data_IF_196312418519
#
_entry.id   IF_196312418519
#
_cell.length_a   1.000
_cell.length_b   1.000
_cell.length_c   1.000
_cell.angle_alpha   90.00
_cell.angle_beta   90.00
_cell.angle_gamma   90.00
#
_symmetry.space_group_name_H-M   'P 1'
#
loop_
_entity.id
_entity.type
_entity.pdbx_description
1 polymer ?
#
# COMPACT_ATOMS: atom_id res chain seq x y z
N UNK A 1 53.93 -46.61 11.79
CA UNK A 1 54.43 -44.99 12.06
C UNK A 1 52.68 -44.74 11.71
N UNK A 2 51.99 -44.10 12.29
CA UNK A 2 50.80 -43.45 12.11
C UNK A 2 50.98 -42.31 11.38
N UNK A 3 50.73 -42.14 9.94
CA UNK A 3 51.06 -40.43 9.80
C UNK A 3 49.60 -39.69 10.27
N UNK A 4 49.92 -39.08 11.41
CA UNK A 4 48.92 -37.34 11.71
C UNK A 4 49.15 -36.11 10.62
N UNK A 5 47.79 -36.70 10.24
CA UNK A 5 47.26 -35.62 8.69
C UNK A 5 47.43 -34.22 9.87
N UNK A 6 48.47 -33.73 8.61
CA UNK A 6 48.78 -31.95 9.43
C UNK A 6 46.96 -31.32 9.03
N UNK A 7 46.86 -30.80 9.64
CA UNK A 7 45.36 -30.14 10.15
C UNK A 7 45.90 -28.72 9.30
N UNK A 8 45.46 -28.68 8.39
CA UNK A 8 45.99 -27.16 7.82
C UNK A 8 45.13 -25.74 7.53
N UNK A 9 44.79 -25.63 9.05
CA UNK A 9 44.17 -24.52 9.56
C UNK A 9 44.07 -23.12 8.68
N UNK A 10 45.30 -23.05 7.44
CA UNK A 10 45.51 -21.81 6.92
C UNK A 10 44.15 -22.39 5.60
N UNK A 11 44.33 -23.36 5.23
CA UNK A 11 43.26 -23.82 4.51
C UNK A 11 41.69 -23.33 4.45
N UNK A 12 41.77 -24.09 6.07
CA UNK A 12 40.47 -23.91 6.80
C UNK A 12 40.14 -22.80 6.65
N UNK A 13 40.52 -21.92 7.29
CA UNK A 13 40.36 -20.24 7.59
C UNK A 13 40.32 -19.47 6.28
N UNK A 14 40.65 -19.67 5.62
CA UNK A 14 40.88 -18.88 4.03
C UNK A 14 39.48 -19.79 3.45
N UNK A 15 38.59 -21.21 3.29
CA UNK A 15 37.21 -21.26 3.20
C UNK A 15 36.16 -20.62 4.02
N UNK A 16 36.53 -20.10 5.76
CA UNK A 16 35.56 -19.44 6.29
C UNK A 16 35.48 -18.01 5.79
N UNK A 17 36.90 -17.12 5.55
CA UNK A 17 36.54 -15.90 5.04
C UNK A 17 35.91 -15.91 3.55
N UNK A 18 36.06 -17.11 2.82
CA UNK A 18 35.45 -16.76 1.21
C UNK A 18 33.91 -17.34 1.37
N UNK A 19 33.78 -18.40 2.67
CA UNK A 19 32.08 -18.40 2.71
C UNK A 19 31.63 -16.88 3.67
N UNK A 20 32.14 -16.37 4.68
CA UNK A 20 31.89 -15.50 4.81
C UNK A 20 31.51 -13.96 3.04
N UNK A 21 32.28 -14.06 2.98
CA UNK A 21 32.44 -12.89 1.85
C UNK A 21 31.26 -13.20 0.51
N UNK A 22 31.20 -14.62 0.63
CA UNK A 22 30.01 -15.01 -0.60
C UNK A 22 28.38 -15.26 0.11
N UNK A 23 28.21 -15.41 1.21
CA UNK A 23 27.26 -15.53 2.67
C UNK A 23 27.39 -14.19 2.43
N UNK A 24 27.99 -13.02 2.61
CA UNK A 24 27.67 -11.30 2.92
C UNK A 24 27.63 -10.59 1.51
N UNK A 25 28.13 -11.57 0.31
CA UNK A 25 28.15 -11.10 -1.53
C UNK A 25 26.43 -11.44 -1.30
N UNK A 26 25.92 -12.40 -0.96
CA UNK A 26 24.85 -13.11 -1.22
C UNK A 26 23.62 -12.19 -0.29
N UNK A 27 23.81 -12.09 0.88
CA UNK A 27 23.19 -11.32 1.72
C UNK A 27 22.59 -9.80 1.30
N UNK A 28 24.08 -8.98 0.91
CA UNK A 28 23.87 -7.74 0.22
C UNK A 28 23.15 -7.87 -0.90
N UNK A 29 23.19 -8.50 -1.83
CA UNK A 29 22.67 -9.48 -3.21
C UNK A 29 21.20 -9.25 -2.72
N UNK A 30 20.89 -10.26 -1.52
CA UNK A 30 19.37 -10.54 -1.53
C UNK A 30 18.86 -9.16 -0.64
N UNK A 31 19.30 -8.26 0.55
CA UNK A 31 19.12 -6.69 0.63
C UNK A 31 18.75 -5.86 -0.50
N UNK A 32 19.25 -6.18 -1.39
CA UNK A 32 18.67 -5.27 -2.64
C UNK A 32 17.60 -5.38 -3.54
N UNK A 33 17.30 -7.11 -3.57
CA UNK A 33 16.41 -7.84 -3.81
C UNK A 33 15.07 -8.14 -2.86
N UNK A 34 15.40 -7.72 -1.76
CA UNK A 34 14.66 -7.32 -0.66
C UNK A 34 14.09 -6.04 -0.37
N UNK A 35 13.66 -5.72 -1.68
CA UNK A 35 12.97 -4.46 -1.33
C UNK A 35 11.99 -4.72 -0.24
N UNK A 36 11.70 -4.91 0.65
CA UNK A 36 10.84 -3.97 1.43
C UNK A 36 10.49 -2.79 0.72
N UNK A 37 8.94 -3.52 0.39
CA UNK A 37 8.54 -1.94 -0.52
C UNK A 37 8.71 -0.88 0.59
N UNK A 38 9.10 0.11 -0.11
CA UNK A 38 9.48 1.39 0.82
C UNK A 38 8.07 1.81 1.27
N UNK A 39 7.37 1.20 2.46
CA UNK A 39 6.14 1.39 2.60
C UNK A 39 5.93 2.77 3.23
N UNK A 40 4.60 3.08 2.88
CA UNK A 40 4.42 4.79 3.52
C UNK A 40 3.52 4.50 4.67
N UNK A 41 4.23 5.16 5.56
CA UNK A 41 3.69 5.62 6.96
C UNK A 41 3.33 7.06 7.15
N UNK A 42 1.51 7.35 7.63
CA UNK A 42 1.59 8.20 7.84
C UNK A 42 1.94 9.45 8.52
N UNK A 43 2.07 9.07 9.70
CA UNK A 43 3.13 9.41 10.62
C UNK A 43 4.46 10.35 10.13
N UNK A 44 4.91 9.87 8.66
CA UNK A 44 6.09 10.25 8.17
C UNK A 44 5.94 11.41 7.42
N UNK A 45 7.29 12.29 7.45
CA UNK A 45 6.66 13.61 6.73
C UNK A 45 6.15 14.99 6.94
N UNK A 46 5.68 15.67 6.58
CA UNK A 46 4.79 17.36 6.50
C UNK A 46 3.28 16.27 7.31
N UNK A 47 2.76 17.34 8.79
CA UNK A 47 1.11 16.53 9.27
C UNK A 47 0.21 17.44 8.76
N UNK A 48 0.60 18.94 8.51
CA UNK A 48 -0.64 19.88 8.46
C UNK A 48 -0.01 21.01 8.19
N UNK A 49 0.86 20.93 7.55
CA UNK A 49 0.80 22.53 6.44
C UNK A 49 0.82 21.90 5.16
N UNK A 50 -0.53 22.95 4.65
CA UNK A 50 -1.37 22.67 3.26
C UNK A 50 -0.48 23.25 2.22
N UNK A 51 0.52 22.09 1.88
CA UNK A 51 1.56 22.87 0.58
C UNK A 51 0.65 22.67 -0.84
N UNK A 52 0.11 21.59 -0.61
CA UNK A 52 -0.88 21.06 -2.07
C UNK A 52 -2.01 21.26 -1.79
N UNK A 53 -3.13 22.84 -2.28
CA UNK A 53 -4.37 22.74 -2.12
C UNK A 53 -5.13 22.36 -3.27
N UNK A 54 -6.33 22.92 -3.29
CA UNK A 54 -7.54 23.43 -3.45
C UNK A 54 -8.34 24.57 -3.17
N UNK A 55 -9.28 25.59 -3.58
CA UNK A 55 -9.63 26.42 -3.08
C UNK A 55 -11.29 26.24 -3.49
N UNK A 56 -12.27 25.71 -2.64
CA UNK A 56 -13.12 25.37 -2.51
C UNK A 56 -14.16 26.29 -1.57
N UNK A 57 -15.38 26.54 -1.98
CA UNK A 57 -16.67 27.32 -1.06
C UNK A 57 -17.17 26.20 -0.45
N UNK A 58 -17.94 26.89 0.95
CA UNK A 58 -18.36 26.12 1.33
C UNK A 58 -20.18 25.86 1.02
N UNK A 59 -20.78 26.19 -0.06
CA UNK A 59 -21.90 25.82 -1.17
C UNK A 59 -21.43 24.68 -2.03
N UNK A 60 -20.20 24.60 -2.15
CA UNK A 60 -19.68 22.81 -2.90
C UNK A 60 -19.94 22.01 -1.91
N UNK A 61 -19.32 22.19 -0.86
CA UNK A 61 -19.41 21.07 0.51
C UNK A 61 -20.77 20.73 0.46
N UNK A 62 -21.96 21.82 0.68
CA UNK A 62 -23.45 21.47 1.58
C UNK A 62 -24.10 20.69 0.14
N UNK A 63 -23.75 21.45 -1.20
CA UNK A 63 -24.03 20.84 -2.20
C UNK A 63 -24.16 18.94 -2.29
N UNK A 64 -22.55 18.87 -2.14
CA UNK A 64 -22.35 17.41 -2.47
C UNK A 64 -23.35 16.80 -0.93
N UNK A 65 -22.91 16.82 0.53
CA UNK A 65 -23.74 16.75 1.82
C UNK A 65 -25.09 16.41 1.08
N UNK A 66 -25.83 17.50 1.00
CA UNK A 66 -27.57 17.38 0.08
C UNK A 66 -27.76 16.45 -0.93
N UNK A 67 -26.75 15.89 -1.81
CA UNK A 67 -27.08 15.58 -2.95
C UNK A 67 -26.80 13.99 -2.99
N UNK A 68 -25.58 13.88 -1.98
CA UNK A 68 -25.24 12.45 -1.89
C UNK A 68 -25.58 12.25 -0.41
N UNK A 69 -26.67 11.55 -0.06
CA UNK A 69 -27.26 11.19 1.42
C UNK A 69 -26.77 9.30 1.53
N UNK A 70 -26.61 8.98 2.67
CA UNK A 70 -25.77 7.31 2.99
C UNK A 70 -27.49 6.80 2.95
N UNK A 71 -28.41 7.20 2.79
CA UNK A 71 -29.89 6.95 3.02
C UNK A 71 -29.96 6.00 1.52
N UNK A 72 -29.32 6.64 0.46
CA UNK A 72 -29.31 6.47 -0.92
C UNK A 72 -28.25 6.45 -1.59
N UNK A 73 -27.34 5.68 -0.55
CA UNK A 73 -25.91 5.21 -0.96
C UNK A 73 -25.56 4.54 -2.27
N UNK A 74 -25.02 4.83 -3.40
CA UNK A 74 -24.15 4.04 -4.49
C UNK A 74 -22.90 3.63 -3.83
N UNK A 75 -22.34 2.50 -4.49
CA UNK A 75 -20.82 2.69 -4.45
C UNK A 75 -19.77 2.94 -5.31
N UNK A 76 -20.50 3.40 -6.79
CA UNK A 76 -19.87 4.16 -7.33
C UNK A 76 -20.22 5.66 -7.49
N UNK A 77 -21.15 6.39 -6.61
CA UNK A 77 -21.64 7.21 -7.06
C UNK A 77 -22.25 7.59 -5.53
N UNK A 78 -20.99 8.22 -5.17
CA UNK A 78 -21.42 9.11 -3.40
C UNK A 78 -20.10 10.06 -3.13
N UNK A 79 -20.48 10.39 -1.80
CA UNK A 79 -19.62 11.74 -0.87
C UNK A 79 -17.82 11.60 -1.37
N UNK A 80 -17.98 10.22 -1.66
CA UNK A 80 -16.04 9.61 -1.58
C UNK A 80 -15.77 10.04 -2.84
N UNK A 81 -16.56 9.71 -3.75
CA UNK A 81 -16.53 10.20 -5.49
C UNK A 81 -16.31 11.66 -5.68
N UNK A 82 -17.24 12.71 -5.13
CA UNK A 82 -17.28 13.67 -5.63
C UNK A 82 -16.13 14.66 -4.50
N UNK A 83 -15.74 13.75 -3.50
CA UNK A 83 -14.61 14.39 -2.45
C UNK A 83 -13.34 13.76 -3.07
N UNK A 84 -12.84 13.34 -4.34
CA UNK A 84 -12.02 12.59 -4.96
C UNK A 84 -11.79 14.07 -6.31
N UNK A 85 -12.67 14.12 -6.99
CA UNK A 85 -12.90 14.63 -7.52
C UNK A 85 -12.26 16.48 -7.42
N UNK A 86 -13.14 16.60 -6.42
CA UNK A 86 -12.94 18.04 -5.75
C UNK A 86 -11.59 18.27 -5.39
N UNK A 87 -10.95 17.49 -4.35
CA UNK A 87 -9.70 17.66 -3.40
C UNK A 87 -8.38 17.31 -4.08
N UNK A 88 -8.70 15.71 -5.14
CA UNK A 88 -7.63 15.27 -5.12
C UNK A 88 -7.12 15.15 -6.95
N UNK A 89 -8.18 15.22 -8.01
CA UNK A 89 -8.07 15.17 -9.12
C UNK A 89 -7.08 16.24 -9.82
N UNK A 90 -7.13 17.37 -9.10
CA UNK A 90 -6.43 18.51 -9.42
C UNK A 90 -4.93 18.26 -9.02
N UNK A 91 -4.95 17.61 -8.09
CA UNK A 91 -3.41 17.39 -7.72
C UNK A 91 -2.89 16.07 -7.95
N UNK A 92 -3.20 14.85 -8.64
CA UNK A 92 -2.56 13.84 -9.14
C UNK A 92 -2.56 14.53 -10.56
N UNK A 93 -3.16 14.98 -11.20
CA UNK A 93 -2.99 15.96 -12.60
C UNK A 93 -1.53 16.52 -12.14
N UNK A 94 -1.57 17.32 -11.83
CA UNK A 94 -0.17 18.47 -11.51
C UNK A 94 1.15 17.44 -11.25
N UNK A 95 1.03 16.14 -10.47
CA UNK A 95 2.45 15.22 -10.13
C UNK A 95 2.35 13.92 -10.68
N UNK A 96 1.36 14.25 -11.73
CA UNK A 96 1.59 12.92 -12.84
C UNK A 96 3.22 12.26 -12.73
N UNK A 97 3.46 10.78 -13.01
CA UNK A 97 4.28 10.23 -12.82
C UNK A 97 5.93 10.41 -11.59
N UNK A 98 5.17 11.28 -10.31
CA UNK A 98 5.88 11.71 -9.13
C UNK A 98 5.26 10.95 -8.08
N UNK A 99 3.56 10.83 -8.61
CA UNK A 99 2.83 10.62 -7.24
C UNK A 99 2.76 9.18 -6.39
N UNK A 100 3.75 8.10 -6.71
CA UNK A 100 4.28 7.03 -5.73
C UNK A 100 5.57 7.45 -5.33
N UNK A 101 6.07 9.11 -5.71
CA UNK A 101 7.35 9.08 -4.65
C UNK A 101 7.13 9.51 -3.55
N UNK A 102 7.99 9.24 -2.55
CA UNK A 102 8.52 9.25 -1.33
C UNK A 102 8.42 10.67 -0.95
N UNK A 103 9.18 11.90 -1.88
CA UNK A 103 8.97 13.31 -1.96
C UNK A 103 7.69 13.89 -1.63
N UNK A 104 7.14 13.17 -2.70
CA UNK A 104 5.81 13.60 -2.83
C UNK A 104 4.91 13.42 -1.73
N UNK A 105 4.95 12.03 -1.01
CA UNK A 105 4.82 11.26 -0.13
C UNK A 105 4.36 12.29 1.19
N UNK A 106 5.99 12.82 1.75
CA UNK A 106 6.41 13.77 2.67
C UNK A 106 5.59 15.19 2.23
N UNK A 107 4.91 15.45 1.22
CA UNK A 107 4.37 16.86 1.11
C UNK A 107 3.12 17.08 1.63
N UNK A 108 2.68 15.70 1.21
CA UNK A 108 1.39 15.99 2.24
C UNK A 108 0.62 15.63 3.48
N UNK A 109 -0.25 16.70 3.39
CA UNK A 109 -0.86 16.73 5.12
C UNK A 109 -1.31 15.12 5.39
N UNK A 110 -1.83 15.00 7.01
CA UNK A 110 -2.18 13.92 7.76
C UNK A 110 -3.04 13.26 6.85
N UNK A 111 -3.97 13.86 6.33
CA UNK A 111 -5.19 13.68 6.30
C UNK A 111 -5.53 13.79 4.16
N UNK A 112 -4.75 14.38 3.66
CA UNK A 112 -4.38 13.64 3.21
C UNK A 112 -3.44 12.37 2.03
N UNK A 113 -2.72 11.96 3.34
CA UNK A 113 -1.78 11.07 3.08
C UNK A 113 -3.15 9.44 3.83
N UNK A 114 -3.95 10.10 4.30
CA UNK A 114 -5.20 8.63 4.43
C UNK A 114 -6.09 8.66 3.43
N UNK A 115 -6.24 10.06 2.51
CA UNK A 115 -7.06 9.95 1.77
C UNK A 115 -6.42 9.22 0.78
N UNK A 116 -5.48 9.49 0.27
CA UNK A 116 -4.71 8.61 -0.76
C UNK A 116 -4.32 7.09 -0.76
N UNK A 117 -4.37 6.97 0.44
CA UNK A 117 -4.10 5.41 0.97
C UNK A 117 -5.35 4.95 0.69
N UNK A 118 -6.29 5.43 0.86
CA UNK A 118 -7.76 4.82 0.76
C UNK A 118 -7.94 4.59 -0.85
N UNK A 119 -7.96 5.71 -1.29
CA UNK A 119 -8.64 5.93 -2.86
C UNK A 119 -7.12 4.51 -3.36
N UNK A 120 -6.38 4.56 -3.11
CA UNK A 120 -5.12 3.37 -3.71
C UNK A 120 -5.65 1.66 -3.34
N UNK A 121 -6.32 1.70 -1.75
CA UNK A 121 -6.83 0.62 -1.22
C UNK A 121 -7.63 0.48 -1.99
N UNK A 122 -9.04 0.96 -2.08
CA UNK A 122 -10.45 1.10 -2.75
C UNK A 122 -10.50 0.89 -4.45
N UNK A 123 -9.38 1.96 -4.85
CA UNK A 123 -9.54 1.45 -6.59
C UNK A 123 -8.97 0.43 -6.66
N UNK A 124 -7.82 -0.38 -6.36
CA UNK A 124 -7.22 -2.06 -6.89
C UNK A 124 -7.79 -3.04 -6.44
N UNK A 125 -8.41 -2.73 -5.51
CA UNK A 125 -9.70 -3.65 -4.48
C UNK A 125 -10.37 -3.68 -5.26
N UNK A 126 -11.41 -3.11 -5.87
CA UNK A 126 -12.38 -2.81 -7.10
C UNK A 126 -12.16 -3.05 -8.13
N UNK A 127 -11.17 -3.28 -8.67
CA UNK A 127 -10.51 -3.56 -9.92
C UNK A 127 -10.17 -4.88 -9.87
N UNK A 128 -9.27 -5.60 -9.17
CA UNK A 128 -9.05 -6.69 -8.66
C UNK A 128 -8.77 -7.22 -7.83
N UNK A 129 -9.50 -7.04 -6.47
CA UNK A 129 -9.35 -7.33 -5.09
C UNK A 129 -7.73 -7.02 -4.85
N UNK A 130 -7.76 -7.82 -3.39
CA UNK A 130 -6.21 -7.03 -2.56
C UNK A 130 -4.95 -7.73 -3.34
N UNK A 131 -5.21 -8.78 -3.97
CA UNK A 131 -3.63 -8.97 -4.48
C UNK A 131 -3.51 -8.10 -5.79
N UNK A 132 -4.52 -7.43 -6.29
CA UNK A 132 -4.44 -6.48 -7.17
C UNK A 132 -3.42 -5.46 -6.66
N UNK A 133 -4.34 -5.16 -5.32
CA UNK A 133 -3.62 -3.82 -4.21
C UNK A 133 -1.98 -4.28 -3.99
N UNK A 134 -1.90 -5.64 -3.77
CA UNK A 134 -0.45 -6.08 -3.23
C UNK A 134 0.71 -5.90 -5.06
N UNK A 135 0.37 -5.71 -5.73
CA UNK A 135 1.30 -5.64 -6.92
C UNK A 135 1.23 -4.30 -7.45
N UNK A 136 0.05 -3.55 -7.35
CA UNK A 136 -0.03 -2.50 -7.98
C UNK A 136 0.78 -1.18 -6.87
N UNK A 137 0.40 -1.34 -5.57
CA UNK A 137 0.31 -0.11 -4.49
C UNK A 137 0.73 -0.64 -3.35
N UNK A 138 1.73 -1.64 -3.31
CA UNK A 138 2.17 -2.27 -2.03
C UNK A 138 2.58 -1.52 -1.13
N UNK A 139 3.53 -0.18 -1.10
CA UNK A 139 3.90 0.46 -0.98
C UNK A 139 2.93 1.46 0.18
N UNK A 140 1.72 1.05 -0.40
CA UNK A 140 0.68 1.46 0.84
C UNK A 140 0.06 0.61 1.69
N UNK A 141 0.71 -0.68 1.94
CA UNK A 141 0.25 -1.67 3.02
C UNK A 141 0.12 -1.18 3.98
N UNK A 142 1.31 -0.41 4.90
CA UNK A 142 1.15 0.30 6.01
C UNK A 142 0.22 1.33 6.50
N UNK A 143 0.55 2.11 5.59
CA UNK A 143 -0.67 3.45 5.53
C UNK A 143 -2.32 2.80 5.26
N UNK A 144 -2.59 1.88 4.78
CA UNK A 144 -3.82 1.53 4.58
C UNK A 144 -4.18 0.70 5.98
N UNK A 145 -3.35 0.16 6.40
CA UNK A 145 -3.82 -0.76 7.76
C UNK A 145 -3.56 0.33 8.87
N UNK A 146 -3.11 1.91 8.97
CA UNK A 146 -3.02 3.09 9.76
C UNK A 146 -4.44 3.64 9.58
N UNK A 147 -4.67 3.68 8.08
CA UNK A 147 -5.84 4.55 7.81
C UNK A 147 -6.88 3.60 8.38
N UNK A 148 -7.04 2.11 8.03
CA UNK A 148 -8.10 1.30 8.63
C UNK A 148 -8.38 1.90 10.25
N UNK A 149 -7.66 1.89 11.39
CA UNK A 149 -7.30 2.48 12.57
C UNK A 149 -8.14 3.42 13.14
N UNK A 150 -7.34 4.62 11.92
CA UNK A 150 -7.91 6.55 11.99
C UNK A 150 -9.74 6.09 11.78
N UNK A 151 -9.95 5.34 10.80
CA UNK A 151 -11.67 5.28 10.04
C UNK A 151 -12.04 4.27 11.13
N UNK A 152 -11.74 3.86 12.41
CA UNK A 152 -12.26 2.68 13.48
C UNK A 152 -13.11 1.39 12.54
N UNK A 153 -12.43 1.30 11.92
CA UNK A 153 -12.69 0.39 10.69
C UNK A 153 -12.55 -1.67 10.94
N UNK A 154 -13.30 -1.94 12.37
CA UNK A 154 -12.38 -3.08 13.54
C UNK A 154 -12.19 -3.94 12.87
N UNK A 155 -13.48 -4.78 11.82
CA UNK A 155 -13.24 -5.89 11.28
C UNK A 155 -12.94 -5.89 9.99
N UNK A 156 -12.50 -5.08 8.99
CA UNK A 156 -11.74 -4.99 8.05
C UNK A 156 -9.96 -4.84 8.84
N UNK A 157 -9.97 -4.26 9.60
CA UNK A 157 -8.37 -4.39 10.00
C UNK A 157 -8.05 -5.84 10.71
N UNK A 158 -8.89 -6.31 10.86
CA UNK A 158 -8.87 -7.50 11.63
C UNK A 158 -8.43 -8.75 10.64
N UNK A 159 -9.51 -8.98 9.49
CA UNK A 159 -9.12 -9.28 8.15
C UNK A 159 -7.76 -9.16 7.38
N UNK A 160 -7.36 -7.77 7.65
CA UNK A 160 -6.26 -6.70 6.86
C UNK A 160 -4.73 -7.73 7.67
N UNK A 161 -4.89 -7.76 9.03
CA UNK A 161 -4.16 -7.84 9.65
C UNK A 161 -3.52 -9.39 9.85
N UNK A 162 -4.65 -10.16 9.47
CA UNK A 162 -4.25 -11.75 9.04
C UNK A 162 -3.40 -11.47 7.58
N UNK A 163 -3.81 -11.01 7.17
CA UNK A 163 -3.53 -11.22 5.16
C UNK A 163 -1.63 -10.28 5.78
N UNK A 164 -1.23 -9.43 6.54
CA UNK A 164 -0.30 -8.90 6.56
C UNK A 164 0.67 -9.64 7.58
N UNK A 165 -0.04 -11.05 8.56
CA UNK A 165 0.61 -11.75 9.15
C UNK A 165 1.31 -12.45 7.99
N UNK A 166 0.33 -13.34 7.09
CA UNK A 166 0.42 -14.42 6.15
C UNK A 166 1.77 -13.81 5.00
N UNK A 167 1.52 -12.92 4.29
CA UNK A 167 2.33 -11.90 3.70
C UNK A 167 3.94 -11.91 4.45
N UNK A 168 3.66 -11.63 5.47
CA UNK A 168 5.17 -11.45 6.44
C UNK A 168 5.77 -12.95 6.59
N UNK A 169 4.56 -13.99 6.77
CA UNK A 169 5.33 -15.65 6.69
C UNK A 169 5.65 -16.07 5.63
N UNK A 170 5.28 -15.48 4.41
CA UNK A 170 5.60 -15.60 2.74
C UNK A 170 6.48 -14.91 2.10
N UNK A 171 6.74 -13.91 3.12
CA UNK A 171 7.85 -12.57 2.52
C UNK A 171 8.82 -12.88 1.53
N UNK A 172 9.76 -13.88 1.63
CA UNK A 172 11.16 -14.43 1.05
C UNK A 172 10.36 -14.81 -0.59
N UNK A 173 9.37 -15.47 -0.38
CA UNK A 173 8.81 -16.50 -1.80
C UNK A 173 7.96 -15.41 -2.38
N UNK A 174 7.66 -14.40 -1.61
CA UNK A 174 5.91 -13.30 -1.93
C UNK A 174 7.13 -12.71 -2.95
N UNK A 175 8.51 -12.09 -2.18
CA UNK A 175 9.06 -10.84 -2.96
C UNK A 175 10.30 -11.37 -4.20
N UNK A 176 10.11 -12.57 -4.11
CA UNK A 176 11.02 -13.04 -5.20
C UNK A 176 10.01 -13.57 -6.28
N UNK A 177 8.47 -13.65 -6.56
CA UNK A 177 7.99 -13.74 -7.59
C UNK A 177 7.52 -12.58 -7.64
N UNK A 178 7.37 -11.36 -6.96
CA UNK A 178 6.67 -10.13 -7.52
C UNK A 178 8.15 -9.42 -7.95
N UNK A 179 9.37 -9.72 -7.69
CA UNK A 179 10.41 -9.02 -8.34
C UNK A 179 10.22 -10.17 -10.03
N UNK A 180 9.91 -11.28 -9.92
CA UNK A 180 9.81 -11.69 -11.27
C UNK A 180 8.80 -11.41 -12.41
N UNK A 181 7.77 -10.91 -11.55
CA UNK A 181 6.22 -10.34 -12.30
C UNK A 181 6.56 -9.57 -12.97
N UNK A 182 7.69 -8.22 -12.72
CA UNK A 182 7.85 -7.16 -12.61
C UNK A 182 9.20 -6.55 -13.52
N UNK A 183 9.83 -7.68 -13.75
CA UNK A 183 11.24 -7.91 -14.43
C UNK A 183 11.23 -7.21 -16.20
N UNK A 184 12.10 -6.75 -16.94
CA UNK A 184 12.17 -6.33 -18.24
C UNK A 184 12.44 -7.35 -18.65
N UNK A 185 13.02 -8.36 -17.62
CA UNK A 185 13.87 -9.66 -18.22
C UNK A 185 13.38 -10.76 -18.81
N UNK A 186 11.86 -11.34 -18.24
CA UNK A 186 11.45 -12.42 -18.92
C UNK A 186 10.39 -11.47 -19.58
N UNK A 187 9.70 -12.82 -20.66
CA UNK A 187 8.72 -12.88 -21.42
C UNK A 187 7.25 -12.66 -20.19
N UNK A 188 6.32 -12.39 -21.32
CA UNK A 188 5.02 -11.25 -20.75
C UNK A 188 4.89 -12.85 -19.84
N UNK A 189 4.50 -14.31 -20.74
CA UNK A 189 3.76 -15.32 -19.90
C UNK A 189 4.67 -15.64 -18.68
N UNK A 190 5.89 -15.62 -18.85
CA UNK A 190 6.74 -15.95 -17.66
C UNK A 190 6.18 -15.36 -16.70
N UNK A 191 6.34 -13.71 -16.67
CA UNK A 191 6.26 -13.07 -15.91
C UNK A 191 4.42 -12.61 -15.15
N UNK A 192 3.16 -13.02 -15.88
CA UNK A 192 2.51 -13.68 -15.41
C UNK A 192 2.55 -15.15 -14.54
N UNK A 193 2.98 -16.19 -14.87
CA UNK A 193 3.48 -16.72 -13.82
C UNK A 193 3.36 -16.77 -12.93
N UNK A 194 4.69 -16.19 -12.96
CA UNK A 194 5.33 -15.39 -11.52
C UNK A 194 3.93 -14.73 -10.79
N UNK A 195 3.56 -13.82 -11.45
CA UNK A 195 1.94 -13.13 -10.44
C UNK A 195 0.98 -14.09 -10.33
N UNK A 196 0.60 -15.06 -11.43
CA UNK A 196 0.07 -16.20 -10.50
C UNK A 196 0.57 -17.20 -9.19
N UNK A 197 1.74 -17.57 -9.04
CA UNK A 197 2.33 -17.86 -7.76
C UNK A 197 2.55 -17.32 -6.95
N UNK A 198 2.48 -15.69 -6.81
CA UNK A 198 2.43 -14.80 -5.85
C UNK A 198 1.22 -15.12 -5.41
N UNK A 199 -0.10 -15.10 -6.02
CA UNK A 199 -1.37 -15.33 -5.21
C UNK A 199 -1.83 -16.37 -4.74
N UNK A 200 -0.89 -17.63 -5.43
CA UNK A 200 -1.04 -18.83 -4.37
C UNK A 200 -0.19 -18.94 -3.21
N UNK A 201 0.49 -17.92 -2.92
CA UNK A 201 1.21 -17.99 -1.42
C UNK A 201 0.27 -17.45 -0.29
N UNK A 202 -0.87 -16.69 -0.47
CA UNK A 202 -2.16 -16.04 0.25
C UNK A 202 -3.32 -17.07 0.20
N UNK A 203 -3.93 -17.33 1.51
CA UNK A 203 -5.03 -17.84 1.44
C UNK A 203 -6.45 -16.78 1.75
N UNK A 204 -5.45 -15.86 2.44
CA UNK A 204 -6.24 -14.38 3.21
C UNK A 204 -6.81 -13.63 2.10
N UNK A 205 -6.51 -13.56 1.07
CA UNK A 205 -7.33 -12.20 0.08
C UNK A 205 -8.93 -12.80 -0.41
N UNK A 206 -8.97 -14.04 -0.18
CA UNK A 206 -10.45 -14.08 -0.35
C UNK A 206 -11.61 -13.75 0.09
N UNK A 207 -11.34 -14.00 1.85
CA UNK A 207 -11.87 -13.60 2.89
C UNK A 207 -12.37 -12.06 2.73
N UNK A 208 -10.63 -11.47 2.89
CA UNK A 208 -10.80 -10.23 2.86
C UNK A 208 -11.49 -9.02 1.81
N UNK A 209 -11.09 -9.81 0.48
CA UNK A 209 -12.24 -9.21 -0.83
C UNK A 209 -13.67 -9.65 -0.59
N UNK A 210 -14.57 -10.87 -0.06
CA UNK A 210 -15.23 -11.19 0.38
C UNK A 210 -16.04 -9.82 1.70
N UNK A 211 -15.08 -10.34 2.37
CA UNK A 211 -16.00 -8.73 3.11
C UNK A 211 -15.95 -7.13 2.54
N UNK A 212 -15.00 -6.73 2.16
CA UNK A 212 -14.56 -5.68 1.31
C UNK A 212 -16.13 -5.15 0.79
N UNK A 213 -16.46 -6.43 -0.39
CA UNK A 213 -17.02 -6.48 -0.85
C UNK A 213 -18.98 -6.04 -0.61
N UNK A 214 -18.87 -6.60 0.81
CA UNK A 214 -20.45 -6.35 1.40
C UNK A 214 -20.67 -5.20 0.99
N UNK A 215 -22.06 -4.94 0.60
CA UNK A 215 -22.22 -3.36 0.70
C UNK A 215 -22.27 -2.85 2.24
N UNK A 216 -22.99 -3.47 3.31
CA UNK A 216 -22.42 -3.00 4.81
C UNK A 216 -20.70 -2.32 5.17
N UNK A 217 -20.03 -3.15 4.12
CA UNK A 217 -18.15 -2.43 4.35
C UNK A 217 -18.29 -1.51 3.61
N UNK A 218 -18.97 -1.45 2.55
CA UNK A 218 -18.88 -0.31 1.47
C UNK A 218 -19.17 0.71 2.00
N UNK A 219 -20.41 0.77 2.52
CA UNK A 219 -21.11 1.93 2.97
C UNK A 219 -20.32 2.65 4.19
N UNK A 220 -20.06 2.08 4.73
CA UNK A 220 -19.40 2.02 6.47
C UNK A 220 -18.14 2.18 6.11
N UNK A 221 -17.02 2.23 5.17
CA UNK A 221 -15.85 2.28 4.95
C UNK A 221 -15.99 4.09 3.69
N UNK A 222 -16.71 3.74 3.27
CA UNK A 222 -17.04 5.17 2.52
C UNK A 222 -17.72 6.58 3.51
N UNK A 223 -18.30 6.22 4.09
CA UNK A 223 -19.21 6.65 5.23
C UNK A 223 -17.65 7.28 6.33
N UNK A 224 -17.02 6.38 6.63
CA UNK A 224 -15.80 7.05 7.89
C UNK A 224 -14.83 8.07 6.51
N UNK A 225 -14.91 7.49 5.59
CA UNK A 225 -13.66 9.12 4.81
C UNK A 225 -14.16 9.92 4.60
N UNK A 226 -15.83 9.93 4.68
CA UNK A 226 -16.11 11.14 3.87
C UNK A 226 -16.43 12.22 5.66
N UNK A 227 -16.96 10.94 6.57
CA UNK A 227 -17.44 12.04 7.70
C UNK A 227 -15.36 12.44 8.45
N UNK A 228 -14.59 11.98 8.14
CA UNK A 228 -13.28 12.24 8.49
C UNK A 228 -12.37 13.38 7.52
N UNK A 229 -12.95 13.53 6.37
CA UNK A 229 -12.62 14.79 5.45
C UNK A 229 -13.81 15.85 5.86
N UNK A 230 -14.67 15.68 5.78
CA UNK A 230 -15.85 16.66 6.66
C UNK A 230 -14.70 17.42 8.24
N UNK A 231 -15.00 16.21 8.79
CA UNK A 231 -13.84 16.87 10.15
C UNK A 231 -12.75 17.47 9.96
N UNK A 232 -12.27 17.18 8.85
CA UNK A 232 -10.10 17.79 8.77
C UNK A 232 -10.32 18.13 7.58
N UNK A 233 -11.39 18.99 6.78
CA UNK A 233 -11.39 20.07 5.84
C UNK A 233 -10.09 21.17 5.56
N UNK A 234 -9.39 21.53 6.62
CA UNK A 234 -8.37 22.43 6.53
C UNK A 234 -6.83 21.71 6.39
N UNK A 235 -6.71 20.17 6.22
CA UNK A 235 -5.93 19.37 5.58
C UNK A 235 -5.92 19.25 4.48
N UNK A 236 -7.12 19.87 3.32
CA UNK A 236 -7.32 19.30 1.74
C UNK A 236 -7.22 20.12 1.43
N UNK A 237 -8.19 21.35 1.72
CA UNK A 237 -8.55 22.82 1.18
C UNK A 237 -8.17 24.18 2.20
N UNK A 238 -8.14 25.14 0.76
CA UNK A 238 -8.79 26.38 1.40
C UNK A 238 -10.05 26.66 1.25
N UNK A 239 -11.04 27.29 2.35
CA UNK A 239 -12.27 27.49 2.61
C UNK A 239 -12.13 29.08 2.06
N UNK A 240 -13.07 29.09 1.02
CA UNK A 240 -13.76 30.17 1.25
C UNK A 240 -15.10 30.77 1.29
#
# INVERSE_FOLDING_TARGET
MSQVAEFDWLNWLLNLVLAYYIGSFIWEFLKKYFVMVRLFDIEKGNQNELIHFVTISKQQLENIQTTYQWESYDEYDNRVTEYMELLFDNLTQKHKGKENSNLFWKELTRGQKIFWSFLAFSGEVDNGGVNQFLHNKGEHLNAVRQVMVELNQTELLKLYDNFLAELKKNSLKMNWYLSLSQTTILSKNQRHRAYLKSLELLDSPEELNDYFYSDECRLQWDKAMSDYIESNLRQFALIN
#
